data_IF_274841627767
#
_entry.id   IF_274841627767
#
_cell.length_a   1.000
_cell.length_b   1.000
_cell.length_c   1.000
_cell.angle_alpha   90.00
_cell.angle_beta   90.00
_cell.angle_gamma   90.00
#
_symmetry.space_group_name_H-M   'P 1'
#
loop_
_entity.id
_entity.type
_entity.pdbx_description
1 polymer ?
#
# COMPACT_ATOMS: atom_id res chain seq x y z
N UNK A 1 13.06 1.59 24.20
CA UNK A 1 12.13 1.17 23.21
C UNK A 1 11.39 2.26 22.55
N UNK A 2 10.79 3.53 22.73
CA UNK A 2 10.12 4.47 22.06
C UNK A 2 11.21 5.32 21.35
N UNK A 3 12.37 6.09 22.01
CA UNK A 3 13.44 6.51 20.82
C UNK A 3 14.10 5.88 20.61
N UNK A 4 14.33 4.49 20.31
CA UNK A 4 14.31 3.65 19.24
C UNK A 4 13.48 3.63 18.21
N UNK A 5 12.30 3.25 18.33
CA UNK A 5 11.35 3.48 16.92
C UNK A 5 11.50 4.89 16.53
N UNK A 6 11.31 5.20 17.05
CA UNK A 6 11.53 7.01 16.49
C UNK A 6 12.76 7.08 16.03
N UNK A 7 13.77 6.64 16.34
CA UNK A 7 15.26 6.92 15.21
C UNK A 7 15.15 5.74 14.12
N UNK A 8 14.36 4.97 14.14
CA UNK A 8 14.29 3.69 13.06
C UNK A 8 13.31 4.58 12.17
N UNK A 9 12.41 5.05 12.97
CA UNK A 9 11.06 5.78 11.82
C UNK A 9 11.94 6.57 10.81
N UNK A 10 12.80 8.00 11.62
CA UNK A 10 13.92 8.81 10.86
C UNK A 10 14.48 8.25 9.70
N UNK A 11 15.17 7.00 10.12
CA UNK A 11 16.22 6.42 8.78
C UNK A 11 15.42 5.68 7.65
N UNK A 12 14.24 5.18 8.02
CA UNK A 12 13.72 4.96 7.15
C UNK A 12 12.84 5.87 6.32
N UNK A 13 12.41 6.74 6.78
CA UNK A 13 11.68 8.33 6.02
C UNK A 13 13.08 8.51 5.12
N UNK A 14 14.09 8.73 5.79
CA UNK A 14 15.31 9.10 4.72
C UNK A 14 15.82 8.14 3.60
N UNK A 15 15.97 6.93 4.42
CA UNK A 15 15.66 5.74 2.99
C UNK A 15 14.76 6.17 1.66
N UNK A 16 13.53 6.13 2.15
CA UNK A 16 12.38 6.25 1.02
C UNK A 16 12.33 7.13 0.45
N UNK A 17 13.37 8.51 0.41
CA UNK A 17 13.18 9.88 0.08
C UNK A 17 14.23 9.81 -0.97
N UNK A 18 15.45 9.04 -0.72
CA UNK A 18 16.39 8.31 -1.36
C UNK A 18 16.10 7.93 -2.73
N UNK A 19 15.23 6.96 -2.07
CA UNK A 19 14.78 5.78 -3.38
C UNK A 19 13.56 6.80 -4.37
N UNK A 20 12.71 7.31 -3.72
CA UNK A 20 11.66 7.92 -5.11
C UNK A 20 12.54 9.14 -5.70
N UNK A 21 13.68 9.82 -5.21
CA UNK A 21 14.61 10.68 -5.92
C UNK A 21 15.55 10.10 -6.91
N UNK A 22 15.59 8.97 -6.37
CA UNK A 22 16.35 7.99 -7.63
C UNK A 22 15.55 7.64 -8.79
N UNK A 23 14.18 7.03 -8.05
CA UNK A 23 12.89 6.87 -9.00
C UNK A 23 12.73 8.22 -9.76
N UNK A 24 12.58 9.23 -9.35
CA UNK A 24 11.73 10.50 -10.34
C UNK A 24 12.91 10.79 -11.03
N UNK A 25 14.08 10.65 -11.28
CA UNK A 25 15.53 10.99 -12.07
C UNK A 25 15.38 9.53 -12.90
N UNK A 26 15.16 8.50 -12.63
CA UNK A 26 14.99 7.04 -13.68
C UNK A 26 13.66 7.28 -14.73
N UNK A 27 12.70 7.20 -13.83
CA UNK A 27 11.70 7.16 -14.05
C UNK A 27 10.97 5.59 -13.51
N UNK A 28 9.78 5.87 -13.39
CA UNK A 28 8.83 4.61 -12.86
C UNK A 28 9.17 3.26 -13.13
N UNK A 29 9.26 3.25 -14.71
CA UNK A 29 9.72 2.19 -15.46
C UNK A 29 11.01 2.36 -16.23
N UNK A 30 11.72 1.23 -16.18
CA UNK A 30 12.98 1.36 -16.87
C UNK A 30 12.82 0.13 -18.34
N UNK A 31 13.49 0.76 -19.40
CA UNK A 31 13.75 0.10 -20.61
C UNK A 31 14.54 -0.38 -20.60
N UNK A 32 15.14 -1.95 -20.42
CA UNK A 32 15.76 -3.11 -21.28
C UNK A 32 16.06 -3.26 -21.93
N UNK A 33 17.00 -3.56 -22.94
CA UNK A 33 17.89 -3.45 -24.29
C UNK A 33 18.99 -4.69 -24.28
N UNK A 34 18.67 -6.12 -24.82
CA UNK A 34 19.38 -7.15 -24.63
C UNK A 34 19.81 -7.76 -26.29
N UNK A 35 20.62 -6.92 -26.73
CA UNK A 35 20.57 -7.56 -28.23
C UNK A 35 19.64 -6.99 -28.99
N UNK A 36 18.69 -8.63 -29.07
CA UNK A 36 17.45 -8.76 -30.32
C UNK A 36 16.01 -8.05 -28.87
N UNK A 37 16.20 -8.46 -27.71
CA UNK A 37 14.98 -8.21 -26.67
C UNK A 37 14.74 -6.75 -26.39
N UNK A 38 13.59 -6.44 -26.23
CA UNK A 38 13.50 -4.69 -25.68
C UNK A 38 12.19 -4.89 -25.31
N UNK A 39 12.54 -4.99 -23.54
CA UNK A 39 11.42 -4.83 -22.90
C UNK A 39 11.27 -4.04 -21.33
N UNK A 40 10.31 -3.41 -21.44
CA UNK A 40 10.00 -2.54 -20.03
C UNK A 40 9.78 -3.03 -19.09
N UNK A 41 10.41 -2.48 -17.99
CA UNK A 41 10.00 -2.80 -16.54
C UNK A 41 9.99 -2.38 -15.56
N UNK A 42 9.28 -2.43 -14.35
CA UNK A 42 9.14 -1.54 -13.21
C UNK A 42 10.44 -0.86 -12.35
N UNK A 43 10.60 -0.45 -12.09
CA UNK A 43 12.17 0.22 -11.46
C UNK A 43 12.40 -0.47 -10.38
N UNK A 44 13.86 -1.12 -10.66
CA UNK A 44 14.39 -1.80 -9.69
C UNK A 44 14.28 -1.47 -7.73
N UNK A 45 14.54 -0.45 -7.34
CA UNK A 45 13.80 0.42 -5.85
C UNK A 45 12.44 0.16 -6.01
N UNK A 46 11.57 0.22 -7.17
CA UNK A 46 10.08 0.01 -6.76
C UNK A 46 9.63 -1.04 -5.90
N UNK A 47 10.48 -1.82 -5.70
CA UNK A 47 10.00 -3.39 -4.86
C UNK A 47 10.56 -2.95 -2.86
N UNK A 48 11.36 -2.27 -2.56
CA UNK A 48 11.99 -1.70 -1.67
C UNK A 48 11.12 -0.83 -1.09
N UNK A 49 10.77 0.39 -2.08
CA UNK A 49 9.63 1.68 -1.55
C UNK A 49 8.52 0.84 -0.98
N UNK A 50 8.07 -0.14 -1.54
CA UNK A 50 6.89 -0.61 -1.33
C UNK A 50 6.95 -1.39 0.00
N UNK A 51 8.67 -1.92 0.55
CA UNK A 51 8.32 -3.03 1.62
C UNK A 51 8.45 -1.61 2.88
N UNK A 52 9.63 -1.04 2.37
CA UNK A 52 9.47 0.37 3.01
C UNK A 52 8.31 1.23 4.10
N UNK A 53 7.54 1.54 2.72
CA UNK A 53 6.30 1.87 3.40
C UNK A 53 5.46 0.97 3.69
N UNK A 54 4.99 -0.43 4.08
CA UNK A 54 4.88 -1.09 4.69
C UNK A 54 5.47 -0.60 6.34
N UNK A 55 6.76 -1.04 6.51
CA UNK A 55 7.24 -0.79 7.73
C UNK A 55 7.28 0.74 8.17
N UNK A 56 7.16 1.90 7.81
CA UNK A 56 6.42 2.98 7.77
C UNK A 56 5.23 3.17 8.70
N UNK A 57 4.29 2.60 8.13
CA UNK A 57 2.70 2.31 8.38
C UNK A 57 2.62 1.39 9.55
N UNK A 58 3.77 0.40 9.95
CA UNK A 58 3.45 -0.70 11.09
C UNK A 58 4.14 0.58 12.08
N UNK A 59 5.12 0.82 12.28
CA UNK A 59 5.97 2.13 12.86
C UNK A 59 4.71 3.43 13.17
N UNK A 60 4.31 3.59 12.65
CA UNK A 60 3.23 4.70 13.17
C UNK A 60 2.26 4.46 13.53
N UNK A 61 1.44 3.08 13.74
CA UNK A 61 0.56 2.85 14.36
C UNK A 61 1.28 2.17 15.62
N UNK A 62 2.43 1.59 15.51
CA UNK A 62 3.05 1.40 16.87
C UNK A 62 3.47 2.51 17.85
N UNK A 63 4.58 3.83 17.05
CA UNK A 63 4.47 4.88 17.88
C UNK A 63 3.18 5.86 18.41
N UNK A 64 2.30 6.17 17.46
CA UNK A 64 1.02 7.15 17.37
C UNK A 64 -0.12 6.25 18.09
N UNK A 65 -0.08 5.17 18.13
CA UNK A 65 -1.55 4.11 19.01
C UNK A 65 -2.86 5.39 18.91
N UNK A 66 -3.09 5.71 18.04
CA UNK A 66 -4.68 6.29 18.64
C UNK A 66 -5.69 5.48 18.70
N UNK A 67 -5.79 5.33 19.72
CA UNK A 67 -7.23 4.95 19.77
C UNK A 67 -8.58 4.55 18.87
N UNK A 68 -8.60 3.97 18.09
CA UNK A 68 -9.56 3.61 16.86
C UNK A 68 -10.87 3.43 17.73
N UNK A 69 -11.01 4.96 17.69
CA UNK A 69 -12.87 4.43 17.94
C UNK A 69 -13.34 3.61 17.48
N UNK A 70 -14.01 2.63 17.96
CA UNK A 70 -14.38 1.20 17.34
C UNK A 70 -15.90 2.01 16.46
N UNK A 71 -15.18 2.33 14.94
CA UNK A 71 -16.39 2.12 14.34
C UNK A 71 -17.46 0.92 14.07
N UNK A 72 -18.36 0.51 14.92
CA UNK A 72 -19.28 -0.83 14.89
C UNK A 72 -19.77 -0.72 14.10
N UNK A 73 -19.20 -1.29 12.77
CA UNK A 73 -19.72 -1.64 11.23
C UNK A 73 -20.93 -2.32 11.62
N UNK A 74 -22.27 -1.33 11.76
CA UNK A 74 -23.89 -1.48 11.40
C UNK A 74 -23.69 -2.78 10.29
N UNK A 75 -23.52 -4.29 10.68
CA UNK A 75 -23.62 -4.81 9.53
C UNK A 75 -25.23 -5.14 8.92
N UNK A 76 -25.72 -3.87 8.45
CA UNK A 76 -26.80 -4.12 7.67
C UNK A 76 -27.18 -3.95 6.12
N UNK A 77 -26.35 -4.99 5.88
CA UNK A 77 -26.50 -5.12 4.15
C UNK A 77 -27.58 -4.91 3.44
N UNK A 78 -27.92 -3.97 3.15
CA UNK A 78 -29.78 -4.14 2.28
C UNK A 78 -29.54 -5.72 1.30
N UNK A 79 -30.45 -6.20 2.03
CA UNK A 79 -31.10 -7.78 1.51
C UNK A 79 -31.18 -7.06 -0.38
N UNK A 80 -30.40 -7.56 -0.91
CA UNK A 80 -30.63 -7.64 -2.17
C UNK A 80 -31.53 -8.68 -3.24
N UNK A 81 -32.95 -8.87 -2.76
CA UNK A 81 -33.97 -9.66 -3.56
C UNK A 81 -32.91 -10.16 -5.42
N UNK A 82 -32.83 -11.31 -4.72
CA UNK A 82 -32.36 -11.76 -6.00
C UNK A 82 -33.33 -11.91 -7.47
N UNK A 83 -33.20 -12.09 -8.55
CA UNK A 83 -33.69 -12.29 -9.24
C UNK A 83 -34.59 -13.44 -10.02
N UNK A 84 -34.80 -14.46 -9.11
CA UNK A 84 -35.39 -15.67 -8.53
C UNK A 84 -36.41 -15.33 -7.87
N UNK A 85 -36.10 -14.76 -6.41
CA UNK A 85 -37.11 -13.80 -5.64
C UNK A 85 -38.11 -13.40 -6.02
N UNK A 86 -37.87 -12.56 -7.01
CA UNK A 86 -38.70 -11.72 -7.93
C UNK A 86 -39.82 -12.58 -8.53
N UNK A 87 -39.38 -13.67 -9.11
CA UNK A 87 -39.99 -14.69 -9.79
C UNK A 87 -41.29 -15.36 -9.13
N UNK A 88 -41.11 -15.90 -8.35
CA UNK A 88 -41.71 -16.32 -7.04
C UNK A 88 -42.65 -15.67 -6.46
N UNK A 89 -42.83 -14.57 -6.42
CA UNK A 89 -43.35 -13.71 -5.63
C UNK A 89 -45.02 -13.24 -6.74
N UNK A 90 -44.52 -13.72 -8.23
CA UNK A 90 -45.67 -13.12 -9.47
C UNK A 90 -46.42 -14.51 -9.85
N UNK A 91 -46.77 -15.32 -8.66
CA UNK A 91 -47.93 -16.67 -8.68
C UNK A 91 -48.77 -16.40 -8.02
#
# INVERSE_FOLDING_TARGET
>A
MVIEKIERYIALVKKYRQLITAINKEGLTINVNNSSQHYIKTHPSMSDVIKINKELLMLEDAIFKRSKVKKESSNDKPKTFSLRDRVASSK
#
